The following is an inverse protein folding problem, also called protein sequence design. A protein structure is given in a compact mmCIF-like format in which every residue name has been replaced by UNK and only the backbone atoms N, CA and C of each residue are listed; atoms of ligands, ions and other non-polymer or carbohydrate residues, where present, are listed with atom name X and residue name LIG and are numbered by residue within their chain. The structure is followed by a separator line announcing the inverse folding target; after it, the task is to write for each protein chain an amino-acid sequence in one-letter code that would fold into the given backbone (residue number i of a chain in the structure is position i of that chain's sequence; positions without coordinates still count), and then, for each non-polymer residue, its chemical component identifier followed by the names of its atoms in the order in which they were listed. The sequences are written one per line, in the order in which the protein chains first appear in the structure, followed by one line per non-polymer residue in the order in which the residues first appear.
data_IF_961649962457
#
_entry.id   IF_961649962457
#
_cell.length_a   1.000
_cell.length_b   1.000
_cell.length_c   1.000
_cell.angle_alpha   90.00
_cell.angle_beta   90.00
_cell.angle_gamma   90.00
#
_symmetry.space_group_name_H-M   'P 1'
#
loop_
_entity.id
_entity.type
_entity.pdbx_description
1 polymer ?
#
# COMPACT_ATOMS: atom_id res chain seq x y z
N UNK A 1 58.34 41.49 35.88
CA UNK A 1 57.96 39.69 36.54
C UNK A 1 56.43 39.57 36.51
N UNK A 2 55.70 39.80 38.10
CA UNK A 2 54.61 40.07 38.59
C UNK A 2 53.59 40.48 37.66
N UNK A 3 54.20 41.31 36.73
CA UNK A 3 53.15 42.36 35.62
C UNK A 3 52.77 41.65 34.75
N UNK A 4 54.06 40.92 34.15
CA UNK A 4 53.69 40.54 33.26
C UNK A 4 52.95 39.09 33.21
N UNK A 5 53.46 38.16 34.56
CA UNK A 5 52.55 36.64 34.96
C UNK A 5 50.91 37.36 34.70
N UNK A 6 50.58 38.65 35.32
CA UNK A 6 49.10 38.77 35.38
C UNK A 6 48.51 38.91 33.55
N UNK A 7 49.37 40.14 32.82
CA UNK A 7 48.88 39.72 31.95
C UNK A 7 49.17 38.64 31.10
N UNK A 8 50.00 37.79 31.05
CA UNK A 8 49.77 36.43 30.37
C UNK A 8 48.78 35.58 30.64
N UNK A 9 48.05 35.48 31.60
CA UNK A 9 47.09 34.99 33.06
C UNK A 9 45.65 35.65 32.32
N UNK A 10 45.84 36.73 32.30
CA UNK A 10 44.27 37.43 31.48
C UNK A 10 44.16 36.89 30.01
N UNK A 11 45.88 36.79 29.02
CA UNK A 11 45.20 36.54 27.69
C UNK A 11 45.03 34.92 27.50
N UNK A 12 45.52 34.16 28.67
CA UNK A 12 44.98 32.61 28.50
C UNK A 12 43.59 32.38 29.08
N UNK A 13 43.13 33.43 29.75
CA UNK A 13 41.76 33.17 30.10
C UNK A 13 40.52 34.06 29.45
N UNK A 14 40.92 35.08 28.10
CA UNK A 14 40.59 35.52 27.16
C UNK A 14 40.22 34.18 26.02
N UNK A 15 42.21 33.51 25.61
CA UNK A 15 41.83 32.38 24.62
C UNK A 15 41.00 31.18 25.24
N UNK A 16 40.71 30.54 26.24
CA UNK A 16 40.02 29.80 26.54
C UNK A 16 38.72 30.27 26.84
N UNK A 17 38.05 31.29 26.91
CA UNK A 17 36.73 32.10 27.18
C UNK A 17 36.48 31.64 25.24
N UNK A 18 37.14 32.47 24.53
CA UNK A 18 36.95 32.25 22.76
C UNK A 18 37.04 31.03 22.80
N UNK A 19 37.67 30.00 23.15
CA UNK A 19 37.43 28.44 22.73
C UNK A 19 36.36 27.89 23.14
N UNK A 20 35.78 28.59 24.02
CA UNK A 20 34.53 27.49 24.62
C UNK A 20 32.85 28.17 23.75
N UNK A 21 33.60 29.38 23.71
CA UNK A 21 31.94 30.15 22.60
C UNK A 21 32.33 29.52 21.15
N UNK A 22 33.43 29.04 20.70
CA UNK A 22 34.09 28.59 19.14
C UNK A 22 32.89 26.68 19.74
N UNK A 23 33.83 26.06 20.65
CA UNK A 23 32.64 25.20 20.95
C UNK A 23 31.19 24.54 20.84
N UNK A 24 30.73 25.81 21.90
CA UNK A 24 29.31 25.64 21.87
C UNK A 24 28.58 26.13 20.44
N UNK A 25 29.42 27.10 19.98
CA UNK A 25 28.94 27.42 18.38
C UNK A 25 28.91 26.30 17.25
N UNK A 26 29.63 25.50 17.52
CA UNK A 26 30.04 24.26 16.78
C UNK A 26 29.09 23.04 17.38
N UNK A 27 28.51 23.07 18.13
CA UNK A 27 27.33 21.64 18.99
C UNK A 27 25.74 22.54 18.78
N UNK A 28 26.36 23.38 18.71
CA UNK A 28 24.22 24.32 18.73
C UNK A 28 24.68 24.48 16.67
N UNK A 29 25.27 24.42 15.77
CA UNK A 29 25.33 23.97 14.40
C UNK A 29 24.95 22.52 14.29
N UNK A 30 25.98 21.52 14.75
CA UNK A 30 25.51 20.49 14.61
C UNK A 30 24.05 19.74 14.89
N UNK A 31 23.79 20.39 15.52
CA UNK A 31 22.01 20.64 16.58
C UNK A 31 21.27 21.04 15.30
N UNK A 32 21.15 21.67 14.98
CA UNK A 32 20.79 22.84 14.30
C UNK A 32 20.69 21.47 12.61
N UNK A 33 21.66 20.98 12.29
CA UNK A 33 21.97 20.25 10.61
C UNK A 33 21.55 18.95 11.12
N UNK A 34 21.30 19.08 12.50
CA UNK A 34 20.89 16.75 12.52
C UNK A 34 19.51 16.97 12.66
N UNK A 35 18.42 17.94 13.12
CA UNK A 35 17.33 18.52 13.11
C UNK A 35 16.65 18.93 11.68
N UNK A 36 17.85 19.37 10.97
CA UNK A 36 17.34 19.63 9.62
C UNK A 36 16.84 18.39 8.76
N UNK A 37 17.96 17.76 9.05
CA UNK A 37 18.42 16.46 8.29
C UNK A 37 16.97 15.53 8.46
N UNK A 38 16.60 15.96 9.66
CA UNK A 38 15.06 14.73 10.39
C UNK A 38 14.19 15.22 9.51
N UNK A 39 13.68 16.45 9.75
CA UNK A 39 12.35 17.66 8.83
C UNK A 39 12.63 16.98 7.90
N UNK A 40 14.01 16.73 6.69
CA UNK A 40 14.08 16.51 5.30
C UNK A 40 13.55 14.83 4.53
N UNK A 41 13.88 14.35 6.03
CA UNK A 41 13.25 13.00 5.72
C UNK A 41 12.06 12.38 5.85
N UNK A 42 11.63 13.24 6.78
CA UNK A 42 10.16 12.86 7.31
C UNK A 42 9.58 13.50 5.57
N UNK A 43 9.77 14.59 5.26
CA UNK A 43 8.99 15.14 4.02
C UNK A 43 9.12 14.44 2.93
N UNK A 44 10.49 13.91 2.51
CA UNK A 44 10.45 12.93 1.34
C UNK A 44 9.45 11.90 2.01
N UNK A 45 9.64 11.15 3.13
CA UNK A 45 8.81 9.74 3.54
C UNK A 45 7.57 9.78 3.08
N UNK A 46 6.78 11.29 3.57
CA UNK A 46 5.13 11.98 3.16
C UNK A 46 5.04 12.07 1.83
N UNK A 47 5.99 12.72 0.71
CA UNK A 47 6.06 12.88 -0.99
C UNK A 47 5.60 11.63 -1.22
N UNK A 48 7.00 10.37 -1.06
CA UNK A 48 7.07 9.34 -1.40
C UNK A 48 5.69 8.65 -1.12
N UNK A 49 4.74 8.09 -0.04
CA UNK A 49 3.92 8.12 0.52
C UNK A 49 2.70 8.07 -0.63
N UNK A 50 2.77 9.77 -0.92
CA UNK A 50 1.63 9.94 -1.32
C UNK A 50 1.40 9.92 -2.76
N UNK A 51 2.94 9.83 -3.34
CA UNK A 51 3.23 9.74 -4.58
C UNK A 51 2.97 7.88 -5.23
N UNK A 52 3.15 7.17 -4.11
CA UNK A 52 2.46 5.68 -3.89
C UNK A 52 1.30 5.00 -3.91
N UNK A 53 1.01 6.40 -3.18
CA UNK A 53 -1.15 5.97 -2.93
C UNK A 53 -1.76 6.27 -4.48
N UNK A 54 -0.99 7.86 -4.69
CA UNK A 54 -1.57 8.42 -5.79
C UNK A 54 -0.93 7.49 -7.50
N UNK A 55 -0.05 6.36 -7.22
CA UNK A 55 -0.20 5.17 -8.22
C UNK A 55 -0.79 4.44 -8.13
N UNK A 56 -1.12 3.78 -7.45
CA UNK A 56 -2.16 3.09 -6.34
C UNK A 56 -3.18 3.17 -6.96
N UNK A 57 -3.89 4.83 -7.03
CA UNK A 57 -5.12 5.14 -7.23
C UNK A 57 -5.09 5.55 -8.41
N UNK A 58 -4.26 5.43 -9.35
CA UNK A 58 -4.10 5.90 -10.92
C UNK A 58 -4.58 4.45 -11.87
N UNK A 59 -3.54 3.50 -10.84
CA UNK A 59 -3.72 1.86 -11.45
C UNK A 59 -4.83 1.30 -11.43
N UNK A 60 -5.85 1.72 -9.80
CA UNK A 60 -7.12 1.59 -10.28
C UNK A 60 -7.88 2.29 -11.03
N UNK A 61 -7.82 3.52 -11.23
CA UNK A 61 -8.47 4.26 -12.11
C UNK A 61 -8.40 4.12 -13.34
N UNK A 62 -7.09 3.36 -14.00
CA UNK A 62 -7.16 2.88 -15.56
C UNK A 62 -7.51 1.34 -15.10
N UNK A 63 -7.63 0.47 -14.53
CA UNK A 63 -8.56 -0.33 -14.31
C UNK A 63 -9.91 -0.53 -14.22
N UNK A 64 -10.50 0.59 -14.44
CA UNK A 64 -11.90 1.06 -14.30
C UNK A 64 -11.99 2.00 -15.38
N UNK A 65 -10.77 2.52 -15.91
CA UNK A 65 -10.95 3.11 -17.54
C UNK A 65 -10.68 1.85 -18.34
N UNK A 66 -10.28 0.78 -17.98
CA UNK A 66 -10.53 -0.68 -19.11
C UNK A 66 -11.68 -0.99 -19.59
N UNK A 67 -12.31 -0.20 -18.33
CA UNK A 67 -14.11 -0.94 -18.33
C UNK A 67 -14.55 -0.47 -19.73
N UNK A 68 -14.53 0.41 -20.44
CA UNK A 68 -15.00 0.59 -21.54
C UNK A 68 -14.63 -0.59 -22.65
N UNK A 69 -13.92 -1.14 -23.05
CA UNK A 69 -13.15 -1.98 -24.21
C UNK A 69 -13.03 -3.56 -23.69
N UNK A 70 -13.15 -3.88 -22.96
CA UNK A 70 -12.83 -5.25 -22.60
C UNK A 70 -14.31 -6.68 -21.70
N UNK A 71 -14.50 -6.29 -22.96
CA UNK A 71 -16.09 -7.41 -23.17
C UNK A 71 -16.02 -8.85 -22.93
N UNK A 72 -15.23 -8.80 -22.15
CA UNK A 72 -14.86 -10.68 -22.13
C UNK A 72 -15.51 -10.54 -20.84
N UNK A 73 -15.83 -10.01 -19.77
CA UNK A 73 -16.63 -11.00 -18.14
C UNK A 73 -17.12 -9.19 -17.56
N UNK A 74 -18.19 -9.75 -17.18
CA UNK A 74 -18.76 -8.31 -15.85
C UNK A 74 -18.22 -8.09 -15.00
N UNK A 75 -18.42 -7.10 -14.30
CA UNK A 75 -17.36 -6.48 -13.57
C UNK A 75 -18.51 -6.65 -12.26
N UNK A 76 -18.67 -6.88 -11.15
CA UNK A 76 -19.43 -6.70 -9.92
C UNK A 76 -19.25 -6.49 -8.88
N UNK A 77 -19.89 -5.62 -7.90
CA UNK A 77 -19.61 -4.33 -6.99
C UNK A 77 -19.47 -5.44 -5.79
N UNK A 78 -18.41 -5.40 -4.67
CA UNK A 78 -18.74 -6.25 -3.90
C UNK A 78 -19.85 -6.15 -2.78
N UNK A 79 -20.72 -5.43 -2.38
CA UNK A 79 -21.96 -5.11 -2.52
C UNK A 79 -22.94 -6.30 -2.96
N UNK A 80 -23.13 -5.87 -4.18
CA UNK A 80 -23.61 -7.41 -4.71
C UNK A 80 -23.66 -8.56 -4.67
N UNK A 81 -21.80 -9.10 -4.43
CA UNK A 81 -21.67 -10.07 -4.02
C UNK A 81 -21.69 -10.67 -2.42
N UNK A 82 -21.72 -9.87 -2.10
CA UNK A 82 -22.50 -9.61 -0.43
C UNK A 82 -23.72 -9.73 0.16
N UNK A 83 -24.67 -9.09 -1.03
CA UNK A 83 -25.78 -9.22 -0.68
C UNK A 83 -26.62 -11.00 -1.36
N UNK A 84 -25.58 -11.41 -2.86
CA UNK A 84 -25.99 -12.50 -3.04
C UNK A 84 -25.73 -13.87 -2.47
N UNK A 85 -24.55 -13.66 -1.51
CA UNK A 85 -24.51 -14.54 -0.96
C UNK A 85 -24.62 -14.41 0.99
N UNK A 86 -25.85 -13.35 1.06
CA UNK A 86 -25.86 -13.28 2.36
C UNK A 86 -24.82 -12.88 3.31
N UNK A 87 -24.24 -12.07 3.13
CA UNK A 87 -23.00 -11.82 3.76
C UNK A 87 -22.06 -12.79 3.86
N UNK A 88 -21.93 -14.32 3.04
CA UNK A 88 -21.15 -15.11 2.67
C UNK A 88 -21.42 -16.22 3.81
N UNK A 89 -22.89 -16.30 4.35
CA UNK A 89 -23.46 -17.42 5.14
C UNK A 89 -23.41 -18.83 4.93
N UNK A 90 -23.07 -19.26 5.91
CA UNK A 90 -22.94 -21.19 5.49
C UNK A 90 -23.98 -21.69 5.04
N UNK A 91 -24.80 -21.51 5.32
CA UNK A 91 -25.96 -21.88 4.30
C UNK A 91 -26.30 -21.58 2.92
N UNK A 92 -25.77 -21.02 2.49
CA UNK A 92 -24.98 -20.45 0.81
C UNK A 92 -23.60 -21.34 0.26
N UNK A 93 -23.07 -21.86 1.63
CA UNK A 93 -21.70 -22.41 0.97
C UNK A 93 -22.13 -24.10 0.21
N UNK A 94 -21.71 -24.38 -0.85
CA UNK A 94 -21.43 -25.73 -1.71
C UNK A 94 -20.35 -26.58 -1.38
N UNK A 95 -19.27 -25.82 -1.31
CA UNK A 95 -17.78 -26.30 -1.77
C UNK A 95 -16.58 -25.27 -1.02
N UNK A 96 -15.68 -25.68 -0.44
CA UNK A 96 -14.40 -25.18 -0.32
C UNK A 96 -13.45 -26.10 -0.15
N UNK A 97 -11.77 -25.69 -0.72
CA UNK A 97 -10.70 -26.69 -0.48
C UNK A 97 -9.64 -25.26 -0.22
N UNK A 98 -8.21 -26.04 -1.13
CA UNK A 98 -6.86 -24.92 -1.01
C UNK A 98 -7.40 -24.02 -1.77
N UNK A 99 -8.47 -23.38 -2.27
CA UNK A 99 -8.41 -22.20 -3.33
C UNK A 99 -9.43 -21.45 -2.55
N UNK A 100 -10.40 -21.87 -1.77
CA UNK A 100 -11.33 -21.55 -0.75
C UNK A 100 -12.60 -21.47 -0.98
N UNK A 101 -13.44 -20.84 -0.26
CA UNK A 101 -14.71 -21.45 -0.24
C UNK A 101 -15.57 -20.78 -1.97
N UNK A 102 -16.56 -22.04 -2.04
CA UNK A 102 -17.57 -21.03 -3.43
C UNK A 102 -19.00 -21.68 -2.40
N UNK A 103 -19.54 -20.62 -2.77
CA UNK A 103 -21.32 -20.34 -2.78
C UNK A 103 -21.85 -20.33 -3.39
N UNK A 104 -23.27 -20.76 -3.30
CA UNK A 104 -24.60 -20.68 -3.98
C UNK A 104 -25.51 -19.61 -4.36
N UNK A 105 -25.37 -18.98 -5.30
CA UNK A 105 -26.05 -17.44 -4.95
C UNK A 105 -26.97 -17.32 -6.52
N UNK A 106 -27.53 -16.13 -6.84
CA UNK A 106 -28.72 -15.70 -8.11
C UNK A 106 -28.06 -14.37 -8.15
N UNK A 107 -27.55 -13.99 -9.07
CA UNK A 107 -26.91 -12.60 -10.09
C UNK A 107 -27.79 -12.61 -11.25
N UNK A 108 -28.20 -11.26 -11.37
CA UNK A 108 -29.48 -11.11 -12.28
C UNK A 108 -30.32 -12.40 -12.72
N UNK A 109 -30.97 -12.72 -11.70
CA UNK A 109 -32.22 -14.17 -11.78
C UNK A 109 -30.95 -15.04 -12.23
N UNK A 110 -29.91 -15.35 -12.92
CA UNK A 110 -29.45 -16.53 -13.22
C UNK A 110 -28.65 -16.98 -11.84
N UNK A 111 -28.67 -18.78 -11.36
CA UNK A 111 -28.38 -19.08 -10.71
C UNK A 111 -26.89 -19.21 -10.99
N UNK A 112 -25.77 -19.00 -9.71
CA UNK A 112 -24.21 -19.04 -9.73
C UNK A 112 -23.78 -19.51 -9.07
N UNK A 113 -21.93 -19.82 -9.43
CA UNK A 113 -21.09 -19.73 -7.95
C UNK A 113 -20.26 -18.86 -7.90
N UNK A 114 -20.07 -18.40 -6.93
CA UNK A 114 -18.97 -17.38 -6.22
C UNK A 114 -18.33 -18.38 -5.64
N UNK A 115 -16.59 -18.21 -6.38
CA UNK A 115 -15.69 -18.77 -5.38
C UNK A 115 -14.70 -17.59 -5.32
N UNK A 116 -14.65 -17.61 -3.59
CA UNK A 116 -13.70 -16.46 -2.92
C UNK A 116 -12.31 -17.20 -2.69
N UNK A 117 -11.47 -16.38 -3.31
CA UNK A 117 -10.37 -16.93 -3.51
C UNK A 117 -9.66 -16.08 -2.07
N UNK A 118 -8.49 -17.03 -1.77
CA UNK A 118 -8.19 -16.42 -0.37
C UNK A 118 -6.88 -15.58 -0.14
N UNK A 119 -7.33 -14.05 -0.32
CA UNK A 119 -6.63 -13.45 0.30
C UNK A 119 -5.30 -13.54 1.10
N UNK A 120 -4.84 -14.24 1.91
CA UNK A 120 -4.03 -14.68 2.60
C UNK A 120 -3.13 -16.21 2.42
N UNK A 121 -3.84 -16.33 1.14
CA UNK A 121 -2.87 -17.24 0.36
C UNK A 121 -1.47 -16.28 0.00
N UNK A 122 -0.05 -16.75 -0.47
CA UNK A 122 0.91 -16.14 -0.94
C UNK A 122 0.40 -15.78 -1.99
N UNK A 123 0.02 -16.49 -3.05
CA UNK A 123 -0.40 -16.36 -3.99
C UNK A 123 -2.15 -15.75 -4.58
N UNK A 124 -2.96 -15.27 -3.90
CA UNK A 124 -4.33 -15.74 -4.00
C UNK A 124 -4.96 -14.52 -4.88
N UNK A 125 -4.21 -13.07 -5.12
CA UNK A 125 -4.08 -12.80 -6.05
C UNK A 125 -3.54 -12.98 -7.76
N UNK A 126 -2.32 -13.62 -7.67
CA UNK A 126 -1.89 -14.13 -8.94
C UNK A 126 -3.05 -14.97 -9.33
N UNK A 127 -3.52 -16.06 -8.38
CA UNK A 127 -4.98 -16.74 -8.55
C UNK A 127 -5.71 -16.59 -9.59
N UNK A 128 -5.78 -14.95 -8.64
CA UNK A 128 -7.61 -14.39 -9.25
C UNK A 128 -7.08 -14.32 -10.82
N UNK A 129 -6.24 -13.16 -10.75
CA UNK A 129 -5.47 -12.66 -12.17
C UNK A 129 -6.04 -14.05 -13.41
N UNK A 130 -4.76 -15.11 -12.95
CA UNK A 130 -4.86 -16.15 -13.96
C UNK A 130 -6.50 -16.84 -14.34
N UNK A 131 -6.70 -17.11 -13.13
CA UNK A 131 -8.67 -18.04 -14.04
C UNK A 131 -9.21 -16.59 -14.06
N UNK A 132 -9.49 -15.19 -14.03
CA UNK A 132 -10.06 -14.11 -14.59
C UNK A 132 -9.37 -14.01 -16.29
N UNK A 133 -7.78 -14.37 -16.42
CA UNK A 133 -7.38 -14.26 -17.84
C UNK A 133 -7.30 -15.15 -18.59
N UNK A 134 -8.05 -16.37 -18.46
CA UNK A 134 -8.30 -17.74 -19.16
C UNK A 134 -9.64 -18.02 -19.19
N UNK A 135 -10.47 -17.76 -18.09
CA UNK A 135 -11.82 -17.93 -18.19
C UNK A 135 -12.37 -16.74 -19.18
N UNK A 136 -11.83 -15.67 -19.09
CA UNK A 136 -12.60 -14.53 -19.95
C UNK A 136 -12.37 -14.72 -21.43
N UNK A 137 -11.86 -15.54 -22.11
CA UNK A 137 -11.03 -15.99 -23.57
C UNK A 137 -11.65 -17.24 -23.89
N UNK A 138 -12.48 -18.30 -22.82
CA UNK A 138 -12.97 -19.68 -23.02
C UNK A 138 -14.39 -19.45 -23.12
N UNK A 139 -14.96 -19.76 -24.17
CA UNK A 139 -16.67 -20.47 -24.41
C UNK A 139 -16.60 -21.36 -24.96
N UNK A 140 -16.89 -22.52 -23.83
CA UNK A 140 -17.28 -24.19 -24.67
C UNK A 140 -17.92 -24.60 -23.83
N UNK A 141 -18.96 -25.40 -24.11
CA UNK A 141 -20.30 -26.52 -23.92
C UNK A 141 -19.48 -27.15 -22.42
N UNK A 142 -17.95 -27.71 -22.73
CA UNK A 142 -17.52 -28.55 -21.57
C UNK A 142 -17.01 -27.67 -20.55
N UNK A 143 -16.61 -26.79 -20.41
CA UNK A 143 -15.52 -25.36 -19.98
C UNK A 143 -16.88 -25.03 -19.47
N UNK A 144 -16.39 -24.43 -17.56
CA UNK A 144 -17.14 -23.56 -17.31
C UNK A 144 -17.03 -22.15 -17.58
N UNK A 145 -18.06 -21.81 -17.68
CA UNK A 145 -18.33 -19.56 -18.22
C UNK A 145 -18.47 -19.10 -16.97
N UNK A 146 -17.43 -18.01 -17.57
CA UNK A 146 -17.23 -16.98 -16.41
C UNK A 146 -18.20 -16.21 -16.76
N UNK A 147 -18.66 -15.74 -15.66
CA UNK A 147 -20.19 -14.33 -15.92
C UNK A 147 -19.48 -12.98 -15.56
N UNK A 148 -18.46 -13.52 -14.95
CA UNK A 148 -18.05 -11.89 -14.00
C UNK A 148 -17.11 -11.89 -12.78
N UNK A 149 -16.52 -10.86 -12.10
CA UNK A 149 -15.55 -11.37 -11.49
C UNK A 149 -15.97 -9.58 -11.02
N UNK A 150 -15.30 -9.80 -9.27
CA UNK A 150 -14.89 -8.70 -8.18
C UNK A 150 -13.97 -9.37 -7.64
N UNK A 151 -13.09 -7.90 -8.43
CA UNK A 151 -11.27 -7.87 -8.19
C UNK A 151 -11.12 -6.87 -6.40
#
# INVERSE_FOLDING_TARGET
MQEEQKLEEARMGEEAALELVELEKAKCRAAMEAAQRIAEREALKRINAEKKALKEAEERRKIMNSRGQDFRYRWYPIEEIEAATENFAAARKIGGGGYGPVYKCYLDHTAVAIKVLRPDAAQGRSQFHQEVEVLSCIRDPNMVLLLGACP
#
